data_IF_532678988527
#
_entry.id   IF_532678988527
#
_cell.length_a   1.000
_cell.length_b   1.000
_cell.length_c   1.000
_cell.angle_alpha   90.00
_cell.angle_beta   90.00
_cell.angle_gamma   90.00
#
_symmetry.space_group_name_H-M   'P 1'
#
loop_
_entity.id
_entity.type
_entity.pdbx_description
1 polymer ?
#
# COMPACT_ATOMS: atom_id res chain seq x y z
N UNK A 1 -4.55 -18.34 -1.73
CA UNK A 1 -4.70 -17.09 -2.10
C UNK A 1 -4.91 -16.65 -0.68
N UNK A 2 -3.51 -15.62 0.00
CA UNK A 2 -3.22 -15.45 0.97
C UNK A 2 -3.40 -13.91 1.64
N UNK A 3 -3.84 -12.60 0.58
CA UNK A 3 -3.70 -11.47 0.82
C UNK A 3 -4.12 -10.93 2.45
N UNK A 4 -2.86 -10.68 3.15
CA UNK A 4 -3.49 -9.77 4.48
C UNK A 4 -3.90 -8.74 4.30
N UNK A 5 -4.82 -8.64 5.24
CA UNK A 5 -5.61 -7.01 5.34
C UNK A 5 -4.93 -6.22 6.79
N UNK A 6 -4.78 -5.14 6.76
CA UNK A 6 -4.40 -4.40 8.02
C UNK A 6 -5.44 -3.20 8.01
N UNK A 7 -6.00 -2.52 9.26
CA UNK A 7 -5.95 -1.37 8.96
C UNK A 7 -5.80 -0.59 10.57
N UNK A 8 -5.88 0.76 10.88
CA UNK A 8 -6.19 1.81 12.06
C UNK A 8 -6.53 2.54 12.17
N UNK A 9 -7.41 2.46 12.91
CA UNK A 9 -9.15 3.67 12.92
C UNK A 9 -8.12 4.60 13.44
N UNK A 10 -7.24 4.69 14.35
CA UNK A 10 -6.36 6.13 15.11
C UNK A 10 -6.17 6.82 13.61
N UNK A 11 -5.26 6.16 13.22
CA UNK A 11 -4.70 6.67 11.50
C UNK A 11 -5.40 6.75 10.57
N UNK A 12 -6.55 6.40 10.99
CA UNK A 12 -7.87 6.14 9.26
C UNK A 12 -7.31 5.80 8.18
N UNK A 13 -6.17 4.25 8.21
CA UNK A 13 -5.56 3.63 7.27
C UNK A 13 -6.25 2.27 7.15
N UNK A 14 -6.03 1.73 6.01
CA UNK A 14 -6.25 0.37 5.60
C UNK A 14 -5.26 0.02 4.17
N UNK A 15 -4.48 -1.28 4.78
CA UNK A 15 -3.70 -1.51 3.72
C UNK A 15 -4.02 -3.55 3.39
N UNK A 16 -3.90 -3.59 2.35
CA UNK A 16 -3.35 -5.12 1.82
C UNK A 16 -2.17 -5.21 1.64
N UNK A 17 -1.73 -6.24 1.38
CA UNK A 17 -0.27 -6.88 0.89
C UNK A 17 -0.77 -8.68 0.96
N UNK A 18 -0.62 -8.81 -0.58
CA UNK A 18 -0.38 -10.02 -1.48
C UNK A 18 0.66 -10.82 -1.77
N UNK A 19 0.95 -11.93 -1.77
CA UNK A 19 1.72 -12.93 -2.48
C UNK A 19 1.77 -12.78 -3.70
N UNK A 20 0.19 -13.13 -4.31
CA UNK A 20 0.01 -12.97 -5.47
C UNK A 20 -1.30 -12.20 -5.82
N UNK A 21 -1.72 -11.97 -6.75
CA UNK A 21 -3.26 -11.62 -7.58
C UNK A 21 -3.87 -10.48 -6.65
N UNK A 22 -2.86 -9.34 -6.36
CA UNK A 22 -3.57 -8.42 -5.57
C UNK A 22 -4.80 -7.79 -6.75
N UNK A 23 -4.35 -7.59 -7.91
CA UNK A 23 -4.95 -6.54 -8.64
C UNK A 23 -6.68 -6.95 -8.59
N UNK A 24 -6.46 -8.37 -8.65
CA UNK A 24 -7.83 -9.17 -8.38
C UNK A 24 -8.56 -8.64 -6.69
N UNK A 25 -8.12 -8.68 -5.73
CA UNK A 25 -8.37 -8.64 -4.41
C UNK A 25 -8.85 -6.84 -3.86
N UNK A 26 -8.40 -6.02 -5.09
CA UNK A 26 -8.60 -4.75 -4.77
C UNK A 26 -10.32 -4.52 -4.99
N UNK A 27 -10.78 -5.54 -5.76
CA UNK A 27 -12.23 -4.65 -5.74
C UNK A 27 -12.75 -3.48 -6.33
N UNK A 28 -13.86 -2.27 -5.11
CA UNK A 28 -14.01 -1.57 -5.13
C UNK A 28 -13.55 -0.49 -5.08
N UNK A 29 -12.17 -1.00 -4.70
CA UNK A 29 -10.77 0.01 -4.39
C UNK A 29 -10.07 0.12 -5.29
N UNK A 30 -9.98 -0.39 -6.55
CA UNK A 30 -9.27 -0.25 -7.44
C UNK A 30 -10.16 1.05 -8.51
N UNK A 31 -11.26 1.60 -8.13
CA UNK A 31 -11.81 2.48 -8.65
C UNK A 31 -10.89 4.09 -8.48
N UNK A 32 -10.47 4.13 -7.16
CA UNK A 32 -9.41 4.92 -7.04
C UNK A 32 -8.48 5.33 -7.76
N UNK A 33 -7.95 4.30 -8.67
CA UNK A 33 -7.40 3.95 -9.64
C UNK A 33 -7.60 4.14 -11.10
N UNK A 34 -6.81 5.14 -11.90
CA UNK A 34 -7.24 5.51 -13.48
C UNK A 34 -6.69 3.88 -14.17
N UNK A 35 -5.38 3.52 -14.13
CA UNK A 35 -4.82 2.32 -14.40
C UNK A 35 -3.73 1.45 -13.49
N UNK A 36 -3.70 0.35 -13.34
CA UNK A 36 -2.79 0.03 -12.90
C UNK A 36 -1.79 -0.94 -13.95
N UNK A 37 -0.82 -0.83 -13.46
CA UNK A 37 0.56 -1.09 -14.23
C UNK A 37 1.19 -2.08 -13.11
N UNK A 38 1.79 -2.97 -13.63
CA UNK A 38 3.08 -4.03 -12.82
C UNK A 38 4.09 -3.27 -12.73
N UNK A 39 5.62 -3.44 -11.27
CA UNK A 39 6.24 -2.82 -11.94
C UNK A 39 6.23 -1.16 -11.25
N UNK A 40 4.63 -0.77 -11.15
CA UNK A 40 5.06 0.89 -11.27
C UNK A 40 4.57 1.10 -9.87
N UNK A 41 4.63 2.22 -8.91
CA UNK A 41 3.89 2.79 -7.83
C UNK A 41 2.91 3.68 -8.41
N UNK A 42 1.66 3.48 -8.27
CA UNK A 42 0.36 4.43 -9.02
C UNK A 42 0.02 4.98 -7.62
N UNK A 43 -0.18 6.16 -7.22
CA UNK A 43 -0.41 7.02 -6.43
C UNK A 43 -1.78 7.59 -7.16
N UNK A 44 -2.96 7.85 -6.00
CA UNK A 44 -4.36 8.27 -6.37
C UNK A 44 -4.64 9.22 -5.03
N UNK A 45 -5.65 9.83 -5.69
CA UNK A 45 -6.22 10.78 -4.44
C UNK A 45 -7.98 10.77 -4.48
N UNK A 46 -8.47 10.67 -3.92
CA UNK A 46 -10.22 10.82 -3.90
C UNK A 46 -10.35 12.17 -4.42
N UNK A 47 -11.71 12.25 -4.74
CA UNK A 47 -11.89 13.82 -5.84
C UNK A 47 -12.03 14.58 -4.89
N UNK A 48 -12.49 14.50 -3.84
CA UNK A 48 -12.52 15.95 -2.63
C UNK A 48 -10.98 15.98 -1.82
N UNK A 49 -10.09 15.05 -2.60
CA UNK A 49 -8.69 15.08 -1.82
C UNK A 49 -8.84 14.81 -0.37
N UNK A 50 -9.57 14.08 -0.03
CA UNK A 50 -9.85 13.50 1.85
C UNK A 50 -8.61 11.81 1.66
N UNK A 51 -8.46 11.27 0.87
CA UNK A 51 -7.91 10.08 0.59
C UNK A 51 -6.72 9.73 -0.23
N UNK A 52 -5.57 9.48 0.28
CA UNK A 52 -4.34 9.56 -0.64
C UNK A 52 -4.86 7.72 -0.87
N UNK A 53 -4.16 7.17 -1.76
CA UNK A 53 -4.25 5.86 -2.03
C UNK A 53 -2.67 5.68 -2.94
N UNK A 54 -2.07 4.52 -2.76
CA UNK A 54 -1.40 3.89 -3.37
C UNK A 54 -1.17 2.05 -3.17
N UNK A 55 -0.64 2.21 -4.80
CA UNK A 55 -0.65 0.79 -4.60
C UNK A 55 0.15 0.06 -5.90
N UNK A 56 1.29 -0.80 -5.23
CA UNK A 56 2.11 -1.48 -6.00
C UNK A 56 2.26 -2.43 -6.14
N UNK A 57 2.45 -3.20 -7.47
CA UNK A 57 2.35 -5.01 -7.59
C UNK A 57 3.36 -5.52 -8.57
N UNK A 58 3.95 -6.47 -8.70
CA UNK A 58 4.68 -7.00 -9.70
C UNK A 58 3.88 -7.98 -10.66
N UNK A 59 4.23 -8.82 -11.68
CA UNK A 59 3.71 -9.70 -12.56
C UNK A 59 2.90 -10.35 -12.00
N UNK A 60 3.26 -11.29 -10.87
CA UNK A 60 2.31 -12.13 -10.31
C UNK A 60 0.96 -11.23 -9.81
N UNK A 61 1.02 -10.06 -9.48
CA UNK A 61 0.27 -9.49 -8.47
C UNK A 61 0.40 -9.52 -6.92
N UNK A 62 1.45 -10.16 -6.66
CA UNK A 62 2.29 -9.72 -5.73
C UNK A 62 2.92 -7.91 -4.99
N UNK A 63 2.66 -7.83 -3.78
CA UNK A 63 2.70 -6.28 -3.77
C UNK A 63 1.95 -5.57 -2.27
N UNK A 64 1.11 -4.36 -2.73
CA UNK A 64 0.45 -3.96 -0.85
C UNK A 64 -0.25 -2.79 -2.13
N UNK A 65 -1.39 -2.64 -1.41
CA UNK A 65 -2.47 -1.29 -1.67
C UNK A 65 -2.86 -0.79 0.08
N UNK A 66 -2.49 1.00 -0.13
CA UNK A 66 -2.58 1.91 0.80
C UNK A 66 -3.92 2.98 0.78
N UNK A 67 -4.82 2.47 2.02
CA UNK A 67 -5.93 3.87 1.59
C UNK A 67 -5.79 4.54 2.85
N UNK A 68 -5.12 6.01 2.92
CA UNK A 68 -5.26 7.00 3.84
C UNK A 68 -5.76 7.71 4.12
N UNK A 69 -6.36 8.58 5.33
CA UNK A 69 -6.73 9.75 5.59
C UNK A 69 -6.09 10.82 4.79
N UNK A 70 -6.02 12.03 3.96
CA UNK A 70 -4.52 12.45 3.83
C UNK A 70 -4.47 13.52 5.18
N UNK A 71 -5.28 14.33 5.93
CA UNK A 71 -4.55 14.62 7.19
C UNK A 71 -3.61 13.71 8.11
N UNK A 72 -4.24 12.65 8.29
CA UNK A 72 -3.27 11.52 8.78
C UNK A 72 -2.35 11.24 8.05
N UNK A 73 -2.36 10.84 6.74
CA UNK A 73 -0.78 10.78 5.93
C UNK A 73 -0.19 12.12 6.04
N UNK A 74 -0.28 13.22 6.77
CA UNK A 74 0.39 14.29 6.80
C UNK A 74 0.98 14.10 8.07
N UNK A 75 -0.05 13.96 8.79
CA UNK A 75 0.91 13.83 10.36
C UNK A 75 1.96 12.59 10.47
N UNK A 76 2.85 13.36 10.91
CA UNK A 76 4.36 12.35 11.20
C UNK A 76 4.53 10.79 11.83
N UNK A 77 3.33 10.81 12.86
CA UNK A 77 3.16 9.97 14.10
C UNK A 77 2.30 9.01 13.52
N UNK A 78 1.31 8.89 12.56
CA UNK A 78 0.50 8.26 11.92
C UNK A 78 1.33 7.82 10.23
N UNK A 79 1.86 8.75 10.04
CA UNK A 79 2.93 8.50 8.88
C UNK A 79 4.29 6.88 9.02
N UNK A 80 4.33 7.15 10.37
CA UNK A 80 5.85 6.37 10.92
C UNK A 80 4.87 5.11 11.34
N UNK A 81 3.49 5.04 11.90
CA UNK A 81 2.83 3.82 12.72
C UNK A 81 2.24 3.34 11.10
N UNK A 82 1.82 3.50 10.11
CA UNK A 82 1.60 3.23 9.01
C UNK A 82 2.49 2.32 8.47
N UNK A 83 3.73 3.19 8.01
CA UNK A 83 5.27 2.62 6.91
C UNK A 83 5.59 1.34 8.13
N UNK A 84 5.81 2.03 9.70
CA UNK A 84 6.01 0.17 10.09
C UNK A 84 5.27 -0.96 10.00
N UNK A 85 3.95 -0.71 10.08
CA UNK A 85 2.93 -1.93 9.59
C UNK A 85 2.86 -2.38 8.22
N UNK A 86 3.40 -1.82 7.39
CA UNK A 86 3.10 -1.93 6.02
C UNK A 86 4.83 -2.91 5.96
N UNK A 87 5.65 -2.52 6.09
CA UNK A 87 6.95 -2.72 6.60
C UNK A 87 7.19 -4.18 6.75
N UNK A 88 6.78 -4.38 8.37
CA UNK A 88 6.52 -5.66 8.74
C UNK A 88 5.42 -6.69 7.91
N UNK A 89 4.25 -6.29 7.86
CA UNK A 89 3.89 -6.90 7.10
C UNK A 89 4.45 -7.45 5.91
N UNK A 90 5.16 -6.41 5.07
CA UNK A 90 5.82 -7.02 3.66
C UNK A 90 6.83 -7.88 4.18
N UNK A 91 7.73 -7.83 4.79
CA UNK A 91 8.50 -8.66 5.07
C UNK A 91 8.01 -9.89 5.42
N UNK A 92 7.02 -10.12 6.44
CA UNK A 92 6.27 -11.16 6.36
C UNK A 92 6.00 -12.10 4.96
N UNK A 93 4.87 -11.51 4.72
CA UNK A 93 3.99 -11.73 3.40
C UNK A 93 5.14 -12.04 2.41
N UNK A 94 6.20 -11.07 1.99
CA UNK A 94 6.78 -11.28 0.96
C UNK A 94 8.08 -11.89 1.24
N UNK A 95 8.16 -12.50 1.87
CA UNK A 95 9.69 -13.32 2.48
C UNK A 95 10.29 -13.78 1.35
N UNK A 96 9.79 -14.01 0.49
CA UNK A 96 10.58 -15.31 -0.93
C UNK A 96 10.38 -14.63 -2.12
N UNK A 97 9.50 -12.80 -1.92
CA UNK A 97 9.53 -12.29 -3.23
C UNK A 97 10.49 -11.56 -3.52
N UNK A 98 10.98 -11.84 -4.17
CA UNK A 98 12.56 -11.35 -4.95
C UNK A 98 12.50 -9.73 -5.21
N UNK A 99 11.24 -8.98 -5.07
CA UNK A 99 11.17 -7.71 -5.31
C UNK A 99 10.75 -7.40 -4.02
N UNK A 100 10.81 -8.31 -3.04
CA UNK A 100 10.32 -7.23 -1.51
C UNK A 100 11.56 -6.15 -1.14
N UNK A 101 12.88 -5.93 -0.97
CA UNK A 101 13.79 -4.98 -1.23
C UNK A 101 12.98 -3.23 -2.12
N UNK A 102 12.65 -4.22 -3.44
CA UNK A 102 12.03 -3.06 -3.74
C UNK A 102 11.00 -2.43 -3.30
N UNK A 103 10.11 -3.06 -2.97
CA UNK A 103 9.24 -2.41 -2.29
C UNK A 103 8.97 -2.01 -1.31
N UNK A 104 9.80 -2.58 -0.20
CA UNK A 104 10.20 -1.59 1.48
C UNK A 104 10.74 -0.38 1.02
N UNK A 105 12.00 -0.24 -0.11
CA UNK A 105 12.51 0.94 -0.71
C UNK A 105 10.74 1.76 -1.19
N UNK A 106 10.37 1.49 -2.04
CA UNK A 106 8.87 2.15 -2.23
C UNK A 106 8.39 2.60 -1.03
N UNK A 107 8.14 2.09 0.09
CA UNK A 107 7.31 2.56 1.12
C UNK A 107 8.08 3.91 2.07
N UNK A 108 9.39 3.11 2.34
CA UNK A 108 10.40 3.88 2.80
C UNK A 108 11.08 5.09 2.44
N UNK A 109 10.92 5.40 0.94
CA UNK A 109 11.51 6.56 0.62
C UNK A 109 10.50 7.38 -0.61
N UNK A 110 9.99 7.00 -1.15
CA UNK A 110 8.53 7.47 -1.98
C UNK A 110 7.20 7.60 -1.31
N UNK A 111 6.82 6.58 -0.62
CA UNK A 111 5.67 6.79 0.08
C UNK A 111 5.44 7.98 1.80
N UNK A 112 6.85 7.75 2.10
CA UNK A 112 6.89 7.72 3.79
C UNK A 112 8.53 8.28 3.88
N UNK A 113 9.26 9.34 3.48
CA UNK A 113 10.13 9.53 3.40
C UNK A 113 10.31 10.15 4.77
N UNK A 114 11.67 10.19 5.35
CA UNK A 114 12.28 10.42 6.67
C UNK A 114 12.36 11.99 6.73
#
# INVERSE_FOLDING_TARGET
>A
MACRRGSSEECSATWMICDSGLPRELGDAARAFRYLRPGTLVPAVSGDMEWAYFVYFNESGAGFYLAMRNPSFNDPACSAIVKQELLRGISEVLALDKNRPLIEYIISNAMFPA
#
